data_IF_087306690361
#
_entry.id   IF_087306690361
#
_cell.length_a   1.000
_cell.length_b   1.000
_cell.length_c   1.000
_cell.angle_alpha   90.00
_cell.angle_beta   90.00
_cell.angle_gamma   90.00
#
_symmetry.space_group_name_H-M   'P 1'
#
loop_
_entity.id
_entity.type
_entity.pdbx_description
1 polymer ?
#
# COMPACT_ATOMS: atom_id res chain seq x y z
N UNK A 1 -11.19 17.86 -12.70
CA UNK A 1 -9.64 18.53 -12.99
C UNK A 1 -8.93 18.52 -12.03
N UNK A 2 -9.11 18.89 -11.18
CA UNK A 2 -7.55 19.08 -9.56
C UNK A 2 -7.46 17.44 -9.63
N UNK A 3 -8.36 16.81 -9.35
CA UNK A 3 -7.85 15.02 -9.32
C UNK A 3 -6.68 14.86 -10.03
N UNK A 4 -6.99 14.86 -11.63
CA UNK A 4 -6.02 14.39 -12.42
C UNK A 4 -4.66 15.10 -12.45
N UNK A 5 -4.71 16.46 -12.47
CA UNK A 5 -3.28 17.23 -12.11
C UNK A 5 -2.78 16.21 -10.88
N UNK A 6 -3.22 16.03 -9.73
CA UNK A 6 -2.37 15.77 -8.22
C UNK A 6 -2.06 14.35 -8.82
N UNK A 7 -2.79 13.28 -9.31
CA UNK A 7 -2.52 11.73 -10.08
C UNK A 7 -1.50 11.81 -10.98
N UNK A 8 -1.44 13.04 -12.35
CA UNK A 8 -0.23 12.97 -12.90
C UNK A 8 1.34 13.73 -12.11
N UNK A 9 0.97 14.76 -11.19
CA UNK A 9 1.62 14.79 -10.69
C UNK A 9 2.34 13.88 -9.61
N UNK A 10 1.42 12.54 -9.12
CA UNK A 10 2.62 12.11 -7.80
C UNK A 10 3.06 10.86 -9.17
N UNK A 11 2.00 10.65 -10.34
CA UNK A 11 2.63 9.48 -11.22
C UNK A 11 4.01 10.05 -11.64
N UNK A 12 4.12 11.41 -11.91
CA UNK A 12 5.10 11.82 -12.42
C UNK A 12 6.79 11.69 -11.40
N UNK A 13 6.59 12.15 -10.29
CA UNK A 13 7.28 12.20 -9.43
C UNK A 13 7.78 10.32 -9.04
N UNK A 14 7.10 9.34 -9.12
CA UNK A 14 7.55 8.04 -9.28
C UNK A 14 8.38 7.53 -10.60
N UNK A 15 7.85 8.09 -11.76
CA UNK A 15 8.22 7.70 -12.71
C UNK A 15 10.17 8.34 -12.99
N UNK A 16 10.15 9.47 -12.31
CA UNK A 16 11.34 9.84 -12.36
C UNK A 16 12.23 9.69 -11.18
N UNK A 17 12.09 8.69 -10.33
CA UNK A 17 12.41 8.23 -9.20
C UNK A 17 12.82 6.41 -9.59
N UNK A 18 11.91 6.38 -10.47
CA UNK A 18 11.92 4.71 -10.96
C UNK A 18 12.98 4.62 -11.81
N UNK A 19 13.44 5.99 -13.19
CA UNK A 19 14.19 5.53 -13.91
C UNK A 19 15.90 5.38 -13.79
N UNK A 20 16.43 6.31 -12.38
CA UNK A 20 17.78 5.74 -11.93
C UNK A 20 17.93 4.65 -11.39
N UNK A 21 16.72 4.55 -10.29
CA UNK A 21 16.46 2.35 -9.70
C UNK A 21 16.80 1.73 -10.93
N UNK A 22 16.47 1.85 -12.23
CA UNK A 22 16.37 0.10 -12.34
C UNK A 22 17.99 0.40 -13.55
N UNK A 23 18.48 1.76 -13.62
CA UNK A 23 19.97 1.72 -14.14
C UNK A 23 19.63 1.84 -15.69
N UNK A 24 19.00 0.86 -16.18
CA UNK A 24 18.43 0.79 -17.77
C UNK A 24 17.43 0.28 -17.87
N UNK A 25 16.74 1.41 -19.08
CA UNK A 25 15.16 1.41 -19.58
C UNK A 25 15.29 0.11 -20.80
N UNK A 26 14.83 -1.24 -20.54
CA UNK A 26 14.22 -1.52 -21.78
C UNK A 26 12.84 -1.65 -22.00
N UNK A 27 12.44 -1.53 -23.55
CA UNK A 27 11.20 -0.92 -24.15
C UNK A 27 9.87 -2.27 -23.40
N UNK A 28 10.42 -3.34 -23.06
CA UNK A 28 9.68 -4.32 -22.42
C UNK A 28 8.93 -4.22 -21.31
N UNK A 29 9.79 -2.87 -20.58
CA UNK A 29 9.52 -2.36 -18.99
C UNK A 29 7.94 -1.47 -18.80
N UNK A 30 8.05 -0.73 -19.84
CA UNK A 30 6.95 0.11 -20.63
C UNK A 30 5.99 -0.59 -21.82
N UNK A 31 6.22 -2.08 -21.59
CA UNK A 31 4.99 -2.71 -22.78
C UNK A 31 3.75 -2.50 -22.26
N UNK A 32 2.76 -3.13 -23.15
CA UNK A 32 1.46 -2.77 -23.35
C UNK A 32 1.04 -4.08 -21.71
N UNK A 33 1.75 -4.88 -22.07
CA UNK A 33 1.65 -5.83 -20.82
C UNK A 33 1.74 -5.67 -19.20
N UNK A 34 2.47 -4.23 -18.99
CA UNK A 34 2.59 -4.07 -17.72
C UNK A 34 1.64 -2.69 -17.17
N UNK A 35 1.30 -2.09 -18.32
CA UNK A 35 -0.06 -1.18 -18.02
C UNK A 35 -1.17 -2.36 -17.95
N UNK A 36 -1.29 -3.24 -18.08
CA UNK A 36 -2.74 -4.31 -17.79
C UNK A 36 -2.84 -4.94 -16.53
N UNK A 37 -1.09 -5.30 -16.39
CA UNK A 37 -0.75 -5.55 -14.59
C UNK A 37 -0.58 -4.57 -13.64
N UNK A 38 -0.92 -2.97 -14.65
CA UNK A 38 -1.47 -1.98 -12.97
C UNK A 38 -2.36 -2.11 -13.17
N UNK A 39 -3.44 -2.27 -14.28
CA UNK A 39 -4.57 -1.67 -14.14
C UNK A 39 -5.83 -2.96 -13.16
N UNK A 40 -4.88 -4.34 -13.53
CA UNK A 40 -5.51 -5.56 -12.61
C UNK A 40 -5.33 -5.19 -10.73
N UNK A 41 -4.09 -4.08 -10.84
CA UNK A 41 -3.60 -4.20 -9.36
C UNK A 41 -5.23 -2.96 -8.44
N UNK A 42 -5.32 -2.13 -9.95
CA UNK A 42 -6.59 -0.95 -9.39
C UNK A 42 -7.78 -1.34 -9.47
N UNK A 43 -8.17 -2.19 -10.40
CA UNK A 43 -9.22 -3.45 -10.25
C UNK A 43 -9.53 -4.34 -9.80
N UNK A 44 -8.68 -5.10 -8.87
CA UNK A 44 -8.54 -6.23 -7.97
C UNK A 44 -8.22 -5.71 -6.56
N UNK A 45 -8.02 -3.94 -6.66
CA UNK A 45 -8.05 -3.68 -5.07
C UNK A 45 -9.22 -2.81 -5.03
N UNK A 46 -10.03 -2.45 -6.00
CA UNK A 46 -11.54 -1.93 -5.98
C UNK A 46 -11.41 -0.14 -5.88
N UNK A 47 -12.28 -0.17 -7.59
CA UNK A 47 -12.34 1.07 -8.35
C UNK A 47 -12.41 2.86 -7.05
N UNK A 48 -13.19 2.24 -6.16
CA UNK A 48 -13.29 3.18 -5.50
C UNK A 48 -12.80 3.34 -3.79
N UNK A 49 -11.10 3.19 -4.04
CA UNK A 49 -10.26 2.63 -2.78
C UNK A 49 -8.68 2.99 -2.78
N UNK A 50 -7.84 3.56 -3.07
CA UNK A 50 -6.72 3.94 -2.67
C UNK A 50 -6.36 2.95 -1.89
N UNK A 51 -6.37 2.77 -0.70
CA UNK A 51 -6.05 2.23 0.38
C UNK A 51 -6.03 0.45 -0.44
N UNK A 52 -6.98 0.35 -0.83
CA UNK A 52 -7.15 -1.53 -1.23
C UNK A 52 -6.21 -1.88 -2.88
N UNK A 53 -6.17 -0.16 -3.39
CA UNK A 53 -5.23 -0.55 -4.44
C UNK A 53 -3.91 -0.67 -3.95
N UNK A 54 -3.26 0.06 -3.29
CA UNK A 54 -2.14 -0.45 -2.59
C UNK A 54 -2.16 -1.39 -2.32
N UNK A 55 -2.93 -1.80 -1.35
CA UNK A 55 -2.50 -3.09 -0.43
C UNK A 55 -2.54 -4.25 -1.99
N UNK A 56 -3.74 -4.42 -3.05
CA UNK A 56 -3.61 -5.22 -4.01
C UNK A 56 -2.32 -5.11 -4.80
N UNK A 57 -1.36 -4.48 -4.91
CA UNK A 57 -0.64 -4.22 -5.67
C UNK A 57 0.69 -4.23 -4.64
N UNK A 58 0.72 -4.42 -3.65
CA UNK A 58 1.80 -5.34 -3.00
C UNK A 58 1.42 -6.73 -2.71
N UNK A 59 0.50 -7.39 -2.32
CA UNK A 59 -0.05 -8.44 -2.35
C UNK A 59 0.77 -9.47 -3.93
N UNK A 60 -0.05 -8.77 -4.92
CA UNK A 60 0.21 -9.01 -6.46
C UNK A 60 1.44 -8.93 -6.52
N UNK A 61 2.18 -8.02 -6.04
CA UNK A 61 3.27 -8.54 -6.69
C UNK A 61 4.30 -9.37 -5.94
N UNK A 62 4.03 -9.29 -4.64
CA UNK A 62 5.07 -10.06 -4.28
C UNK A 62 4.63 -11.63 -4.66
N UNK A 63 3.17 -12.01 -5.02
CA UNK A 63 2.84 -13.27 -5.60
C UNK A 63 3.18 -13.50 -6.79
N UNK A 64 3.22 -12.79 -7.59
CA UNK A 64 3.87 -12.77 -8.88
C UNK A 64 5.14 -12.72 -8.79
N UNK A 65 6.48 -12.12 -7.96
CA UNK A 65 7.87 -12.90 -7.90
C UNK A 65 8.04 -13.69 -6.98
N UNK A 66 7.51 -14.08 -6.24
CA UNK A 66 7.14 -15.98 -5.66
C UNK A 66 6.70 -16.82 -7.03
N UNK A 67 6.06 -16.87 -8.09
CA UNK A 67 5.83 -17.48 -9.37
C UNK A 67 6.68 -17.00 -10.29
N UNK A 68 7.29 -16.04 -10.34
CA UNK A 68 8.58 -16.21 -11.11
C UNK A 68 9.45 -16.99 -11.52
N UNK A 69 9.34 -17.84 -10.25
CA UNK A 69 9.98 -19.12 -10.63
C UNK A 69 9.44 -20.14 -11.26
N UNK A 70 8.62 -20.25 -11.95
CA UNK A 70 7.89 -20.90 -12.92
C UNK A 70 7.86 -20.13 -13.93
N UNK A 71 8.72 -19.91 -14.48
CA UNK A 71 9.20 -19.04 -15.86
C UNK A 71 8.21 -19.59 -17.25
N UNK A 72 7.81 -20.38 -17.57
CA UNK A 72 6.55 -20.84 -18.85
C UNK A 72 5.27 -20.96 -18.17
N UNK A 73 4.99 -20.87 -17.01
CA UNK A 73 3.90 -21.36 -16.88
C UNK A 73 3.34 -19.37 -16.74
N UNK A 74 3.84 -18.77 -16.17
CA UNK A 74 4.06 -17.17 -16.19
C UNK A 74 2.30 -16.61 -16.92
N UNK A 75 2.28 -16.98 -18.29
CA UNK A 75 1.27 -16.14 -19.25
C UNK A 75 0.18 -16.91 -18.95
N UNK A 76 0.25 -18.08 -18.37
CA UNK A 76 -1.44 -18.75 -18.21
C UNK A 76 -1.68 -18.62 -16.25
N UNK A 77 -1.11 -18.65 -15.77
CA UNK A 77 -0.68 -18.48 -13.93
C UNK A 77 -1.42 -17.17 -13.84
N UNK A 78 -1.13 -16.08 -14.29
CA UNK A 78 -1.23 -15.08 -13.68
C UNK A 78 -2.58 -14.56 -13.98
N UNK A 79 -3.39 -14.41 -15.15
CA UNK A 79 -4.61 -14.82 -15.35
C UNK A 79 -5.70 -15.54 -14.82
N UNK A 80 -5.14 -16.42 -14.49
CA UNK A 80 -5.86 -17.92 -14.01
C UNK A 80 -6.09 -17.62 -12.23
N UNK A 81 -5.04 -16.84 -11.65
CA UNK A 81 -4.86 -16.59 -10.08
C UNK A 81 -5.93 -15.01 -10.04
N UNK A 82 -5.51 -14.28 -11.45
CA UNK A 82 -6.74 -13.12 -11.45
C UNK A 82 -8.46 -13.36 -11.54
N UNK A 83 -8.49 -14.36 -12.34
CA UNK A 83 -9.86 -15.22 -12.39
C UNK A 83 -10.51 -15.65 -11.39
N UNK A 84 -9.95 -16.30 -10.66
CA UNK A 84 -9.85 -17.03 -9.47
C UNK A 84 -10.04 -16.03 -8.15
N UNK A 85 -9.23 -14.70 -7.71
CA UNK A 85 -9.65 -13.52 -7.06
C UNK A 85 -11.01 -12.86 -7.58
N UNK A 86 -11.50 -12.67 -8.64
CA UNK A 86 -12.59 -12.23 -8.78
C UNK A 86 -13.63 -13.06 -8.84
N UNK A 87 -13.42 -14.23 -8.86
CA UNK A 87 -14.57 -15.31 -8.70
C UNK A 87 -15.04 -15.34 -6.80
N UNK A 88 -14.06 -15.42 -6.43
CA UNK A 88 -14.18 -15.44 -4.58
C UNK A 88 -14.71 -13.84 -4.54
N UNK A 89 -14.35 -12.82 -4.79
CA UNK A 89 -14.57 -11.29 -4.58
C UNK A 89 -14.63 -10.51 -5.78
N UNK A 90 -15.56 -10.50 -6.43
CA UNK A 90 -15.73 -9.45 -7.37
C UNK A 90 -15.98 -8.15 -6.96
N UNK A 91 -16.01 -7.61 -5.69
CA UNK A 91 -15.77 -6.55 -5.19
C UNK A 91 -14.53 -5.83 -5.27
N UNK A 92 -13.80 -6.76 -5.27
CA UNK A 92 -12.34 -6.33 -4.80
C UNK A 92 -11.37 -6.75 -3.75
N UNK A 93 -10.41 -6.70 -3.44
CA UNK A 93 -9.72 -7.35 -1.74
C UNK A 93 -10.53 -6.47 -0.69
N UNK A 94 -10.54 -5.16 -0.85
CA UNK A 94 -11.30 -4.38 0.16
C UNK A 94 -12.80 -3.34 -0.25
N UNK A 95 -13.47 -4.22 -1.52
CA UNK A 95 -14.62 -4.37 -1.85
C UNK A 95 -15.84 -2.82 -0.53
N UNK A 96 -15.79 -1.76 -1.21
CA UNK A 96 -16.68 -0.38 -0.36
C UNK A 96 -16.27 -0.53 1.12
N UNK A 97 -15.47 -1.21 1.44
CA UNK A 97 -15.00 -0.45 3.16
C UNK A 97 -13.42 0.15 2.94
N UNK A 98 -13.80 1.32 2.54
CA UNK A 98 -12.57 2.51 3.69
C UNK A 98 -11.72 1.61 4.71
N UNK A 99 -10.95 0.40 5.01
CA UNK A 99 -9.48 0.91 5.55
C UNK A 99 -9.11 2.07 6.20
N UNK A 100 -10.23 3.02 6.56
CA UNK A 100 -9.59 4.71 6.15
C UNK A 100 -8.95 4.46 7.75
N UNK A 101 -7.72 4.17 6.99
CA UNK A 101 -6.11 4.61 7.61
C UNK A 101 -6.02 6.46 8.41
N UNK A 102 -7.07 6.89 7.36
CA UNK A 102 -7.57 8.46 7.86
C UNK A 102 -8.17 8.11 9.01
N UNK A 103 -8.90 7.39 9.40
CA UNK A 103 -9.46 7.13 10.85
C UNK A 103 -8.63 7.00 11.90
N UNK A 104 -7.72 5.87 11.78
CA UNK A 104 -6.27 5.87 12.81
C UNK A 104 -5.26 6.82 12.93
N UNK A 105 -5.35 7.20 11.52
CA UNK A 105 -4.35 8.91 11.77
C UNK A 105 -4.96 9.86 12.48
N UNK A 106 -6.36 10.11 12.75
CA UNK A 106 -7.30 11.08 13.35
C UNK A 106 -7.28 10.84 14.91
N UNK A 107 -6.98 9.44 14.96
CA UNK A 107 -6.95 9.11 16.70
C UNK A 107 -5.31 9.48 17.32
N UNK A 108 -4.52 8.90 16.03
CA UNK A 108 -3.32 9.05 16.28
C UNK A 108 -2.87 10.85 16.74
N UNK A 109 -3.43 11.18 15.82
CA UNK A 109 -3.32 12.93 15.76
C UNK A 109 -4.41 13.71 17.34
N UNK A 110 -5.43 13.11 17.43
CA UNK A 110 -6.16 13.48 18.38
C UNK A 110 -5.33 12.97 20.06
N UNK A 111 -4.63 11.44 19.82
CA UNK A 111 -3.54 11.26 21.05
C UNK A 111 -2.30 11.85 21.04
N UNK A 112 -1.74 12.74 20.05
CA UNK A 112 -0.89 13.56 20.00
C UNK A 112 -1.20 14.73 20.43
N UNK A 113 -2.45 15.46 20.35
CA UNK A 113 -2.98 16.76 20.62
C UNK A 113 -2.95 16.81 21.87
N UNK A 114 -3.15 15.67 23.08
CA UNK A 114 -3.50 15.82 24.17
C UNK A 114 -2.16 16.07 25.01
N UNK A 115 -1.94 17.19 25.56
CA UNK A 115 -0.60 17.21 26.28
C UNK A 115 -0.52 17.14 27.56
N UNK A 116 -1.61 16.50 28.06
CA UNK A 116 -2.77 16.06 29.81
C UNK A 116 -1.80 14.77 29.93
N UNK A 117 -1.56 14.10 28.75
CA UNK A 117 -1.34 12.50 28.86
C UNK A 117 -0.04 12.35 29.13
N UNK A 118 0.57 13.23 28.42
CA UNK A 118 2.23 13.40 28.46
C UNK A 118 3.12 14.09 29.86
N UNK A 119 1.90 14.64 30.37
CA UNK A 119 2.56 15.05 31.55
C UNK A 119 2.13 13.61 32.85
N UNK A 120 1.38 13.27 32.57
CA UNK A 120 0.92 12.19 33.79
C UNK A 120 1.87 11.04 33.60
N UNK A 121 2.44 10.51 32.34
CA UNK A 121 3.11 9.21 31.96
C UNK A 121 4.72 10.14 32.70
N UNK A 122 5.11 11.17 32.23
CA UNK A 122 6.62 11.57 33.30
C UNK A 122 6.60 11.56 34.41
N UNK A 123 5.42 11.88 34.93
CA UNK A 123 5.25 11.72 36.43
C UNK A 123 5.01 10.39 36.68
N UNK A 124 4.88 9.63 36.32
CA UNK A 124 5.09 8.42 36.82
C UNK A 124 5.86 7.52 36.58
N UNK A 125 6.97 8.64 35.86
CA UNK A 125 8.17 7.74 35.37
C UNK A 125 9.49 8.32 36.78
N UNK A 126 9.36 9.72 36.92
CA UNK A 126 9.90 10.41 37.79
C UNK A 126 9.68 9.68 39.42
N UNK A 127 8.51 9.05 39.60
CA UNK A 127 7.64 9.02 40.70
C UNK A 127 8.46 7.56 41.03
N UNK A 128 8.54 6.45 40.13
CA UNK A 128 9.00 4.82 39.80
C UNK A 128 10.11 4.73 40.31
N UNK A 129 11.44 6.36 39.60
CA UNK A 129 12.83 5.86 39.45
C UNK A 129 13.21 6.00 40.92
N UNK A 130 12.30 7.09 41.91
CA UNK A 130 12.66 7.14 43.18
C UNK A 130 12.49 6.12 44.56
N UNK A 131 11.88 5.07 43.71
CA UNK A 131 11.36 4.15 44.81
C UNK A 131 12.53 2.68 44.14
N UNK A 132 13.55 2.73 43.17
CA UNK A 132 13.96 1.56 42.92
C UNK A 132 15.72 1.91 43.03
N UNK A 133 16.04 3.21 43.53
CA UNK A 133 17.44 3.53 44.21
C UNK A 133 17.37 4.06 45.72
N UNK A 134 15.98 3.84 46.39
CA UNK A 134 16.26 2.99 47.78
C UNK A 134 16.22 1.95 47.99
N UNK A 135 16.31 0.64 47.34
CA UNK A 135 16.18 -0.37 47.52
C UNK A 135 18.03 -1.50 47.27
#
# INVERSE_FOLDING_TARGET
MTGFVIASFVAGIGGALYAPFIGFIKPEMASFNRSIEYLIFVVLGGMGSITGSILAAFVLTYLQEFLRFLRDYRLLIYPLILIFVMLFRPQGLLGMKELSFVKTWDNFRIFLKNPAKFKVIKDKFTSNKGEKDAK
#
